data_IF_109803529804
#
_entry.id   IF_109803529804
#
_cell.length_a   1.000
_cell.length_b   1.000
_cell.length_c   1.000
_cell.angle_alpha   90.00
_cell.angle_beta   90.00
_cell.angle_gamma   90.00
#
_symmetry.space_group_name_H-M   'P 1'
#
loop_
_entity.id
_entity.type
_entity.pdbx_description
1 polymer ?
#
# COMPACT_ATOMS: atom_id res chain seq x y z
N UNK A 1 -10.43 -18.47 -10.24
CA UNK A 1 -10.56 -17.74 -8.91
C UNK A 1 -9.66 -16.30 -9.36
N UNK A 2 -9.74 -15.02 -8.28
CA UNK A 2 -8.85 -14.35 -9.09
C UNK A 2 -8.30 -13.19 -7.40
N UNK A 3 -6.97 -13.28 -7.28
CA UNK A 3 -6.48 -12.49 -6.58
C UNK A 3 -6.35 -11.63 -5.86
N UNK A 4 -6.09 -10.45 -5.08
CA UNK A 4 -5.78 -9.36 -4.69
C UNK A 4 -4.81 -9.22 -3.77
N UNK A 5 -4.21 -7.86 -3.89
CA UNK A 5 -3.51 -7.43 -2.64
C UNK A 5 -3.91 -5.64 -2.79
N UNK A 6 -4.08 -5.66 -1.49
CA UNK A 6 -4.68 -4.15 -0.91
C UNK A 6 -3.22 -3.55 -0.22
N UNK A 7 -3.00 -2.35 -0.37
CA UNK A 7 -2.13 -1.39 -0.09
C UNK A 7 -2.59 0.05 0.39
N UNK A 8 -2.75 0.09 1.76
CA UNK A 8 -3.82 1.10 2.57
C UNK A 8 -2.51 2.22 2.61
N UNK A 9 -2.86 3.17 2.85
CA UNK A 9 -1.64 4.07 3.41
C UNK A 9 -2.48 6.03 3.58
N UNK A 10 -1.92 6.16 4.69
CA UNK A 10 -2.11 7.58 4.96
C UNK A 10 -0.75 8.56 4.67
N UNK A 11 -1.13 9.19 3.96
CA UNK A 11 0.19 9.59 3.45
C UNK A 11 -0.03 11.05 2.14
N UNK A 12 1.18 11.61 1.67
CA UNK A 12 0.89 12.65 0.73
C UNK A 12 0.38 12.00 -0.80
N UNK A 13 -0.19 12.97 -2.00
CA UNK A 13 -0.23 12.55 -2.74
C UNK A 13 0.94 12.15 -3.87
N UNK A 14 2.42 12.90 -3.43
CA UNK A 14 3.76 12.31 -3.74
C UNK A 14 3.99 11.26 -3.69
N UNK A 15 4.07 10.81 -2.18
CA UNK A 15 4.04 9.12 -1.42
C UNK A 15 3.19 8.47 -2.17
N UNK A 16 2.07 8.54 -2.18
CA UNK A 16 1.37 8.04 -2.92
C UNK A 16 1.35 7.15 -4.27
N UNK A 17 1.82 7.81 -4.85
CA UNK A 17 2.29 7.90 -6.32
C UNK A 17 3.72 7.41 -6.57
N UNK A 18 4.18 7.43 -5.59
CA UNK A 18 6.21 6.83 -5.96
C UNK A 18 5.75 5.24 -5.26
N UNK A 19 5.15 5.13 -3.58
CA UNK A 19 4.20 3.72 -3.53
C UNK A 19 4.02 2.59 -4.74
N UNK A 20 3.11 3.39 -5.41
CA UNK A 20 2.51 2.67 -6.23
C UNK A 20 3.62 2.34 -7.33
N UNK A 21 4.37 3.34 -7.70
CA UNK A 21 5.49 2.70 -8.87
C UNK A 21 6.34 2.40 -8.49
N UNK A 22 6.63 1.94 -6.87
CA UNK A 22 7.58 0.92 -6.94
C UNK A 22 7.17 -0.68 -6.28
N UNK A 23 5.57 -0.64 -6.27
CA UNK A 23 4.84 -1.72 -6.55
C UNK A 23 4.77 -2.53 -7.86
N UNK A 24 4.39 -1.55 -8.83
CA UNK A 24 4.15 -1.49 -10.20
C UNK A 24 5.72 -2.54 -10.78
N UNK A 25 6.42 -1.81 -10.15
CA UNK A 25 8.15 -2.14 -10.56
C UNK A 25 8.36 -3.71 -10.07
N UNK A 26 8.05 -4.04 -8.52
CA UNK A 26 8.03 -5.26 -7.38
C UNK A 26 7.04 -6.25 -8.33
N UNK A 27 6.04 -6.53 -8.77
CA UNK A 27 4.49 -6.63 -9.37
C UNK A 27 5.38 -7.54 -10.72
N UNK A 28 5.60 -6.68 -11.09
CA UNK A 28 6.82 -6.72 -12.81
C UNK A 28 7.63 -7.78 -12.15
N UNK A 29 8.12 -8.14 -11.38
CA UNK A 29 9.13 -8.82 -11.46
C UNK A 29 8.46 -10.75 -11.25
N UNK A 30 7.34 -10.96 -10.96
CA UNK A 30 6.15 -12.06 -10.34
C UNK A 30 5.79 -12.47 -11.20
N UNK A 31 6.38 -13.55 -12.55
CA UNK A 31 5.55 -14.22 -13.89
C UNK A 31 4.07 -13.93 -13.15
N UNK A 32 3.64 -14.79 -11.97
CA UNK A 32 2.03 -14.62 -11.69
C UNK A 32 1.21 -13.84 -11.36
N UNK A 33 1.78 -12.50 -11.54
CA UNK A 33 0.91 -11.40 -11.40
C UNK A 33 0.80 -10.43 -13.07
N UNK A 34 1.11 -11.52 -14.32
CA UNK A 34 1.23 -10.51 -15.68
C UNK A 34 0.38 -10.00 -16.49
N UNK A 35 -1.27 -10.74 -15.62
CA UNK A 35 -2.07 -9.73 -16.00
C UNK A 35 -2.90 -9.15 -15.07
N UNK A 36 -2.23 -8.48 -14.04
CA UNK A 36 -2.75 -7.82 -12.70
C UNK A 36 -2.63 -6.54 -13.13
N UNK A 37 -3.83 -5.99 -12.90
CA UNK A 37 -4.07 -4.76 -12.74
C UNK A 37 -3.79 -3.77 -11.19
N UNK A 38 -2.95 -2.88 -11.59
CA UNK A 38 -2.82 -1.71 -10.64
C UNK A 38 -3.59 -0.87 -10.57
N UNK A 39 -4.07 0.17 -9.54
CA UNK A 39 -5.26 0.99 -9.33
C UNK A 39 -4.76 1.98 -7.89
N UNK A 40 -4.68 2.97 -8.26
CA UNK A 40 -4.80 3.98 -7.16
C UNK A 40 -5.84 4.52 -7.12
N UNK A 41 -6.77 4.93 -5.71
CA UNK A 41 -7.40 5.21 -5.44
C UNK A 41 -7.37 6.51 -4.44
N UNK A 42 -8.12 7.47 -4.00
CA UNK A 42 -7.94 8.08 -3.12
C UNK A 42 -9.73 8.11 -2.05
N UNK A 43 -9.46 7.43 -0.87
CA UNK A 43 -10.56 7.63 0.01
C UNK A 43 -10.84 8.40 0.77
N UNK A 44 -11.84 8.63 1.68
CA UNK A 44 -12.17 9.90 2.59
C UNK A 44 -12.20 9.01 4.16
N UNK A 45 -11.91 9.81 5.04
CA UNK A 45 -11.14 9.58 6.15
C UNK A 45 -12.06 8.64 7.01
N UNK A 46 -13.51 8.36 6.28
CA UNK A 46 -14.83 7.86 7.43
C UNK A 46 -14.65 6.26 7.61
N UNK A 47 -13.87 5.51 6.73
CA UNK A 47 -13.38 4.16 7.18
C UNK A 47 -12.33 3.66 7.77
N UNK A 48 -11.50 4.86 8.21
CA UNK A 48 -9.70 4.35 8.40
C UNK A 48 -9.80 5.26 10.02
N UNK A 49 -8.75 4.43 10.89
CA UNK A 49 -8.16 4.70 11.96
C UNK A 49 -6.44 5.54 11.75
N UNK A 50 -6.24 5.12 10.51
CA UNK A 50 -4.58 5.39 10.30
C UNK A 50 -4.10 6.88 10.81
N UNK A 51 -4.86 8.17 10.59
CA UNK A 51 -4.71 9.40 10.57
C UNK A 51 -4.78 9.72 11.85
N UNK A 52 -5.22 9.09 12.94
CA UNK A 52 -5.49 9.28 14.27
C UNK A 52 -4.45 8.79 14.88
N UNK A 53 -3.86 7.25 14.21
CA UNK A 53 -2.21 6.83 15.24
C UNK A 53 -1.27 7.70 14.28
N UNK A 54 -1.11 8.17 13.37
CA UNK A 54 -0.29 9.43 12.83
C UNK A 54 -0.37 10.32 13.42
N UNK A 55 -1.47 11.00 14.01
CA UNK A 55 -1.74 12.57 14.70
C UNK A 55 -1.35 11.96 16.00
N UNK A 56 -1.66 11.04 16.92
CA UNK A 56 -0.86 10.32 18.15
C UNK A 56 0.41 10.42 18.48
N UNK A 57 1.44 10.05 17.25
CA UNK A 57 2.76 9.95 17.59
C UNK A 57 3.34 11.48 17.10
N UNK A 58 2.65 12.11 16.15
CA UNK A 58 2.79 13.54 15.65
C UNK A 58 2.33 14.41 15.99
N UNK A 59 2.29 14.44 17.69
CA UNK A 59 1.28 15.52 18.03
C UNK A 59 2.13 17.11 17.97
N UNK A 60 0.82 17.99 17.60
CA UNK A 60 1.24 19.52 17.10
C UNK A 60 1.86 19.60 15.96
N UNK A 61 2.04 18.67 14.98
CA UNK A 61 2.27 18.77 13.80
C UNK A 61 1.63 18.65 12.84
N UNK A 62 1.65 19.47 11.34
CA UNK A 62 0.08 19.88 10.48
C UNK A 62 0.61 18.36 9.50
N UNK A 63 -0.67 17.41 9.38
CA UNK A 63 -0.72 16.88 8.31
C UNK A 63 -0.33 16.89 7.06
N UNK A 64 -0.29 18.35 6.67
CA UNK A 64 -0.23 18.84 5.80
C UNK A 64 -1.42 18.70 4.15
N UNK A 65 -0.80 18.05 2.98
CA UNK A 65 -1.89 17.23 2.61
C UNK A 65 -2.22 15.76 2.58
N UNK A 66 -2.37 15.01 3.61
CA UNK A 66 -1.81 13.96 4.12
C UNK A 66 -3.44 13.44 3.90
N UNK A 67 -3.83 12.01 3.15
CA UNK A 67 -4.85 11.94 3.13
C UNK A 67 -4.98 10.30 2.99
N UNK A 68 -5.93 9.28 2.78
CA UNK A 68 -6.15 8.16 2.58
C UNK A 68 -6.01 7.86 0.94
N UNK A 69 -4.88 6.32 0.69
CA UNK A 69 -4.90 6.01 -0.50
C UNK A 69 -4.69 4.49 -0.41
N UNK A 70 -5.85 3.93 -1.36
CA UNK A 70 -5.38 2.89 -1.36
C UNK A 70 -4.94 2.04 -3.07
N UNK A 71 -3.54 1.18 -2.96
CA UNK A 71 -3.23 0.46 -3.74
C UNK A 71 -3.49 -0.58 -4.25
N UNK A 72 -4.25 -0.67 -5.34
CA UNK A 72 -5.02 -2.11 -5.44
C UNK A 72 -4.38 -2.90 -6.52
N UNK A 73 -3.73 -4.23 -6.42
CA UNK A 73 -3.53 -5.47 -7.12
C UNK A 73 -4.25 -6.46 -7.59
N UNK A 74 -4.88 -5.81 -8.95
CA UNK A 74 -6.17 -7.12 -9.03
C UNK A 74 -5.57 -8.30 -10.30
N UNK A 75 -5.57 -9.31 -10.06
CA UNK A 75 -5.31 -10.14 -10.83
C UNK A 75 -6.67 -11.02 -11.46
N UNK A 76 -6.93 -11.02 -12.57
CA UNK A 76 -7.70 -12.25 -13.31
C UNK A 76 -7.76 -13.38 -12.98
N UNK A 77 -6.64 -14.10 -12.79
CA UNK A 77 -6.34 -15.17 -12.40
C UNK A 77 -5.78 -15.60 -11.24
N UNK A 78 -5.82 -16.74 -10.12
CA UNK A 78 -5.64 -17.18 -9.01
C UNK A 78 -3.70 -17.45 -9.23
N UNK A 79 -3.30 -16.05 -7.83
CA UNK A 79 -2.20 -16.07 -7.67
C UNK A 79 -1.30 -16.70 -6.52
N UNK A 80 -1.22 -17.60 -6.25
CA UNK A 80 -0.21 -18.81 -5.37
C UNK A 80 0.15 -18.38 -3.98
N UNK A 81 -0.53 -18.40 -3.28
CA UNK A 81 -0.43 -17.75 -2.30
C UNK A 81 1.11 -17.30 -1.25
N UNK A 82 1.89 -17.73 -1.11
CA UNK A 82 3.80 -17.71 -1.49
C UNK A 82 3.57 -16.21 -2.90
N UNK A 83 3.56 -16.13 -3.49
CA UNK A 83 3.47 -14.97 -4.36
C UNK A 83 3.01 -13.93 -4.04
N UNK A 84 1.70 -14.12 -3.46
CA UNK A 84 0.96 -12.97 -2.99
C UNK A 84 1.64 -12.09 -1.50
N UNK A 85 1.90 -13.61 -0.85
CA UNK A 85 2.93 -12.97 0.45
C UNK A 85 4.46 -12.30 0.49
N UNK A 86 4.93 -12.92 -0.94
CA UNK A 86 6.15 -12.67 -1.27
C UNK A 86 5.99 -10.88 -1.57
N UNK A 87 4.91 -10.49 -2.79
CA UNK A 87 4.79 -9.31 -3.30
C UNK A 87 4.34 -8.15 -2.46
N UNK A 88 3.21 -9.13 -1.04
CA UNK A 88 3.25 -8.27 -0.09
C UNK A 88 4.26 -7.72 0.97
N UNK A 89 5.28 -8.42 1.54
CA UNK A 89 6.38 -8.51 2.26
C UNK A 89 7.33 -7.25 1.32
N UNK A 90 7.61 -7.66 0.48
CA UNK A 90 8.69 -6.57 -0.67
C UNK A 90 8.41 -5.17 -0.70
N UNK A 91 6.92 -5.18 -1.04
CA UNK A 91 6.29 -3.76 -0.79
C UNK A 91 6.19 -2.86 0.62
N UNK A 92 5.89 -3.55 1.46
CA UNK A 92 6.29 -3.52 2.86
C UNK A 92 7.41 -2.79 3.49
N UNK A 93 7.94 -3.89 2.95
CA UNK A 93 9.82 -3.51 3.48
C UNK A 93 10.34 -2.55 2.70
N UNK A 94 9.60 -2.19 1.72
CA UNK A 94 10.19 -1.10 0.71
C UNK A 94 9.59 0.09 1.19
N UNK A 95 8.01 0.34 1.66
CA UNK A 95 7.39 1.40 2.22
C UNK A 95 8.27 1.84 3.84
N UNK A 96 9.04 0.39 4.62
CA UNK A 96 9.29 1.07 5.74
C UNK A 96 11.15 1.65 5.74
N UNK A 97 11.43 0.78 4.50
CA UNK A 97 12.29 1.63 4.51
C UNK A 97 13.06 2.90 3.56
N UNK A 98 11.77 3.51 2.73
CA UNK A 98 11.67 4.52 2.05
C UNK A 98 11.22 5.42 2.97
N UNK A 99 10.24 5.20 3.96
CA UNK A 99 10.35 6.05 4.85
C UNK A 99 10.03 6.08 6.61
N UNK A 100 10.19 5.21 6.70
CA UNK A 100 10.08 4.93 8.48
C UNK A 100 11.53 4.44 9.22
N UNK A 101 12.29 4.07 8.47
CA UNK A 101 13.84 3.66 8.42
C UNK A 101 14.80 5.17 8.99
N UNK A 102 14.33 5.79 8.57
CA UNK A 102 14.88 7.31 8.90
C UNK A 102 14.47 8.36 9.82
N UNK A 103 15.29 8.09 10.77
CA UNK A 103 15.16 9.55 11.71
C UNK A 103 15.02 10.86 11.36
N UNK A 104 14.86 11.22 10.27
CA UNK A 104 14.27 12.40 9.61
C UNK A 104 12.66 13.15 9.90
N UNK A 105 12.72 13.99 10.49
CA UNK A 105 11.16 14.18 10.30
C UNK A 105 10.58 14.71 9.67
N UNK A 106 9.02 14.02 9.74
CA UNK A 106 7.88 13.95 9.23
C UNK A 106 7.73 13.26 7.81
N UNK A 107 8.70 12.53 7.44
CA UNK A 107 8.28 11.81 6.35
C UNK A 107 7.71 10.24 6.30
N UNK A 108 7.40 9.98 7.64
CA UNK A 108 6.76 8.62 7.99
C UNK A 108 5.23 8.48 7.14
N UNK A 109 4.87 7.39 6.85
CA UNK A 109 3.63 6.98 6.04
C UNK A 109 3.30 5.96 6.74
N UNK A 110 2.27 6.03 7.43
CA UNK A 110 1.07 4.97 8.11
C UNK A 110 0.76 4.32 6.59
N UNK A 111 0.65 2.70 7.11
CA UNK A 111 0.34 1.63 6.11
C UNK A 111 -0.44 0.54 6.77
N UNK A 112 -1.29 -0.01 6.29
CA UNK A 112 -1.46 -1.64 6.00
C UNK A 112 -1.44 -2.15 4.94
N UNK A 113 -1.61 -3.58 4.90
CA UNK A 113 -2.13 -4.21 3.86
C UNK A 113 -3.58 -5.44 3.69
N UNK A 114 -3.67 -5.73 3.20
CA UNK A 114 -4.36 -7.22 2.95
C UNK A 114 -4.26 -7.76 1.47
N UNK A 115 -3.36 -9.48 1.65
CA UNK A 115 -3.78 -9.99 0.30
C UNK A 115 -4.61 -11.30 0.70
N UNK A 116 -5.16 -11.73 -0.60
CA UNK A 116 -5.91 -13.11 -0.29
C UNK A 116 -6.54 -13.17 -2.13
N UNK A 117 -7.32 -14.35 -1.90
CA UNK A 117 -8.20 -14.96 -3.09
C UNK A 117 -9.53 -14.84 -2.80
N UNK A 118 -10.19 -14.30 -4.33
CA UNK A 118 -11.39 -14.16 -4.18
C UNK A 118 -12.03 -15.77 -5.10
N UNK A 119 -12.57 -16.20 -3.93
CA UNK A 119 -13.66 -17.12 -3.74
C UNK A 119 -14.94 -16.47 -5.26
N UNK A 120 -14.95 -16.98 -6.55
CA UNK A 120 -16.07 -17.01 -7.26
C UNK A 120 -17.03 -17.38 -6.87
N UNK A 121 -17.70 -15.94 -5.97
CA UNK A 121 -19.65 -16.84 -5.59
C UNK A 121 -20.08 -16.39 -6.99
#
# INVERSE_FOLDING_TARGET
>A
MSSYLVVQLYCTPTQAKATRSALEREIARFPEFADARIELARETEADYEMHLHWAADHPGQDPADRTYYLIRVDSPTDVPEPALREAETKVTEWIDSAYNDSADEIVEVQWGSYAGTKLLS
#
